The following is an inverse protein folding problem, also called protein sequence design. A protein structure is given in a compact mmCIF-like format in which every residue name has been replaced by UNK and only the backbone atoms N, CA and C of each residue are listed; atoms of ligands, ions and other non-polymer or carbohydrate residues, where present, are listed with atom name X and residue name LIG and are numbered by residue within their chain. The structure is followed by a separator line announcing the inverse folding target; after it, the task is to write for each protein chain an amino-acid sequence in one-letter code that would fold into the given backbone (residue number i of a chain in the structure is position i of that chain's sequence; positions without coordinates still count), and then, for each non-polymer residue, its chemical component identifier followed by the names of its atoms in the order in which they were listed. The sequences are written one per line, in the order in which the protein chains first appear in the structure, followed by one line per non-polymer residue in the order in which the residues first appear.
data_IF_853412523230
#
_entry.id   IF_853412523230
#
_cell.length_a   1.000
_cell.length_b   1.000
_cell.length_c   1.000
_cell.angle_alpha   90.00
_cell.angle_beta   90.00
_cell.angle_gamma   90.00
#
_symmetry.space_group_name_H-M   'P 1'
#
loop_
_entity.id
_entity.type
_entity.pdbx_description
1 polymer ?
#
# COMPACT_ATOMS: atom_id res chain seq x y z
N UNK A 1 -17.62 -8.08 -5.49
CA UNK A 1 -17.17 -7.29 -6.97
C UNK A 1 -15.18 -7.80 -6.75
N UNK A 2 -14.77 -8.37 -7.66
CA UNK A 2 -13.46 -8.66 -8.09
C UNK A 2 -12.75 -7.32 -8.59
N UNK A 3 -12.51 -6.37 -8.64
CA UNK A 3 -12.24 -5.19 -9.89
C UNK A 3 -10.97 -5.25 -9.55
N UNK A 4 -10.59 -5.44 -11.08
CA UNK A 4 -8.96 -5.49 -11.62
C UNK A 4 -8.13 -4.24 -11.43
N UNK A 5 -7.05 -4.08 -10.92
CA UNK A 5 -5.96 -3.06 -10.74
C UNK A 5 -5.48 -2.99 -11.84
N UNK A 6 -4.20 -4.23 -12.35
CA UNK A 6 -3.69 -3.59 -13.61
C UNK A 6 -4.32 -2.87 -14.86
N UNK A 7 -3.52 -2.20 -15.31
CA UNK A 7 -3.91 -1.46 -16.07
C UNK A 7 -4.20 0.11 -16.07
N UNK A 8 -4.62 0.31 -14.66
CA UNK A 8 -5.09 1.20 -14.04
C UNK A 8 -3.66 2.16 -13.94
N UNK A 9 -4.00 3.70 -13.33
CA UNK A 9 -2.52 4.73 -13.35
C UNK A 9 -2.53 4.21 -11.39
N UNK A 10 -1.44 4.91 -11.14
CA UNK A 10 -1.35 4.59 -10.05
C UNK A 10 -2.33 5.36 -8.69
N UNK A 11 -2.69 6.32 -9.10
CA UNK A 11 -3.79 6.85 -8.35
C UNK A 11 -5.42 6.58 -8.20
N UNK A 12 -5.63 5.79 -9.11
CA UNK A 12 -6.68 5.06 -9.26
C UNK A 12 -6.77 3.67 -8.72
N UNK A 13 -5.34 3.09 -8.87
CA UNK A 13 -5.67 2.00 -8.35
C UNK A 13 -5.48 2.61 -6.17
N UNK A 14 -4.76 3.36 -5.98
CA UNK A 14 -4.70 4.41 -4.48
C UNK A 14 -6.02 4.53 -4.12
N UNK A 15 -7.19 5.19 -4.53
CA UNK A 15 -8.65 5.34 -4.64
C UNK A 15 -9.18 4.42 -4.58
N UNK A 16 -9.28 3.04 -5.09
CA UNK A 16 -9.93 2.04 -4.46
C UNK A 16 -9.42 1.07 -3.72
N UNK A 17 -7.61 1.08 -3.52
CA UNK A 17 -7.65 0.72 -2.38
C UNK A 17 -8.12 1.50 -0.64
N UNK A 18 -8.58 2.48 -1.15
CA UNK A 18 -9.19 3.55 0.32
C UNK A 18 -10.25 3.16 0.51
N UNK A 19 -11.04 3.26 1.63
CA UNK A 19 -12.30 3.02 2.08
C UNK A 19 -12.36 3.60 3.82
N UNK A 20 -12.88 3.13 4.25
CA UNK A 20 -13.46 3.27 5.57
C UNK A 20 -12.67 2.83 6.69
N UNK A 21 -11.89 3.86 7.81
CA UNK A 21 -11.43 3.15 8.44
C UNK A 21 -11.40 1.95 9.45
N UNK A 22 -11.38 1.29 9.92
CA UNK A 22 -11.51 -0.28 10.42
C UNK A 22 -12.35 -1.12 9.12
N UNK A 23 -12.25 -0.66 8.22
CA UNK A 23 -12.99 -1.94 7.53
C UNK A 23 -11.82 -2.88 6.64
N UNK A 24 -12.27 -3.86 6.19
CA UNK A 24 -11.19 -4.84 5.86
C UNK A 24 -11.05 -4.83 4.40
N UNK A 25 -9.96 -5.06 3.46
CA UNK A 25 -9.97 -5.33 2.06
C UNK A 25 -9.15 -6.29 2.40
N UNK A 26 -9.56 -7.13 1.03
CA UNK A 26 -8.88 -8.08 0.57
C UNK A 26 -8.07 -8.51 -0.80
N UNK A 27 -6.89 -8.32 -0.85
CA UNK A 27 -6.17 -8.20 -2.32
C UNK A 27 -5.23 -9.43 -2.68
N UNK A 28 -5.10 -9.82 -3.80
CA UNK A 28 -4.58 -10.59 -4.57
C UNK A 28 -3.12 -10.35 -5.48
N UNK A 29 -1.99 -10.88 -4.34
CA UNK A 29 -0.90 -10.29 -5.13
C UNK A 29 -0.06 -11.35 -5.84
N UNK A 30 0.58 -10.72 -7.16
CA UNK A 30 0.92 -11.84 -7.61
C UNK A 30 2.80 -11.68 -7.36
N UNK A 31 3.35 -12.60 -6.96
CA UNK A 31 4.46 -12.31 -6.19
C UNK A 31 5.71 -13.16 -7.34
N UNK A 32 7.10 -12.38 -7.82
CA UNK A 32 8.21 -13.30 -8.75
C UNK A 32 8.33 -14.66 -7.82
N UNK A 33 8.60 -15.53 -8.38
CA UNK A 33 8.80 -16.71 -7.42
C UNK A 33 7.52 -17.75 -6.73
N UNK A 34 7.19 -16.99 -7.00
CA UNK A 34 5.72 -17.98 -5.94
C UNK A 34 5.00 -18.04 -7.14
N UNK A 35 4.73 -19.40 -7.33
CA UNK A 35 3.69 -20.00 -8.49
C UNK A 35 2.15 -19.52 -8.37
N UNK A 36 1.82 -19.60 -6.85
CA UNK A 36 0.33 -19.10 -6.40
C UNK A 36 0.35 -17.84 -6.22
N UNK A 37 -0.56 -16.93 -6.59
CA UNK A 37 -1.31 -15.55 -6.00
C UNK A 37 -1.19 -15.87 -4.31
N UNK A 38 -0.71 -14.71 -3.74
CA UNK A 38 -1.04 -14.58 -2.40
C UNK A 38 -2.43 -13.34 -2.37
N UNK A 39 -3.13 -14.09 -1.42
CA UNK A 39 -4.17 -13.35 -0.83
C UNK A 39 -3.65 -12.47 0.63
N UNK A 40 -3.86 -11.45 0.89
CA UNK A 40 -3.91 -10.59 1.48
C UNK A 40 -5.04 -10.40 2.35
N UNK A 41 -5.46 -10.16 3.33
CA UNK A 41 -6.28 -9.31 4.40
C UNK A 41 -6.12 -8.34 5.27
N UNK A 42 -6.10 -6.77 4.78
CA UNK A 42 -5.42 -5.72 5.44
C UNK A 42 -6.64 -5.09 5.92
N UNK A 43 -6.75 -4.33 7.29
CA UNK A 43 -7.42 -3.51 7.24
C UNK A 43 -6.73 -2.10 7.63
N UNK A 44 -7.91 -1.30 7.30
CA UNK A 44 -7.72 0.12 6.72
C UNK A 44 -7.64 1.23 8.35
N UNK A 45 -6.50 1.85 7.90
CA UNK A 45 -6.57 2.65 9.48
C UNK A 45 -6.25 4.38 8.99
N UNK A 46 -6.20 5.03 10.01
CA UNK A 46 -5.36 6.53 9.84
C UNK A 46 -4.27 6.06 10.03
N UNK A 47 -2.98 6.31 9.30
CA UNK A 47 -1.48 6.55 9.42
C UNK A 47 -1.11 7.41 9.86
N UNK A 48 -0.53 8.08 10.89
CA UNK A 48 -0.23 9.17 11.63
C UNK A 48 1.33 8.87 10.96
N UNK A 49 1.72 10.24 9.88
CA UNK A 49 3.06 10.48 9.57
C UNK A 49 3.73 11.05 10.55
N UNK A 50 4.68 10.59 11.19
CA UNK A 50 5.86 10.54 11.82
C UNK A 50 6.71 11.62 11.08
N UNK A 51 6.88 12.93 11.30
CA UNK A 51 7.47 13.83 10.52
C UNK A 51 9.29 13.52 11.36
N UNK A 52 9.55 12.84 10.51
CA UNK A 52 11.24 12.40 10.55
C UNK A 52 11.68 14.02 11.32
N UNK A 53 12.19 14.61 12.16
CA UNK A 53 12.94 15.76 11.93
C UNK A 53 14.45 14.88 11.44
N UNK A 54 14.58 15.18 10.34
CA UNK A 54 16.33 15.08 9.49
C UNK A 54 17.01 15.44 10.93
N UNK A 55 17.78 14.67 11.73
CA UNK A 55 19.08 15.06 12.10
C UNK A 55 19.99 15.18 11.48
N UNK A 56 20.50 16.36 10.87
CA UNK A 56 21.82 16.16 9.58
C UNK A 56 22.62 15.86 10.81
N UNK A 57 22.82 14.37 10.30
CA UNK A 57 24.07 13.88 10.56
C UNK A 57 25.16 14.09 9.64
N UNK A 58 25.89 15.22 10.55
CA UNK A 58 27.26 16.05 9.63
C UNK A 58 28.12 15.34 8.07
N UNK A 59 28.06 15.29 6.87
CA UNK A 59 28.79 15.25 5.99
C UNK A 59 28.54 13.69 5.00
N UNK A 60 27.73 14.00 3.80
CA UNK A 60 27.76 13.91 2.06
C UNK A 60 27.14 12.47 2.21
N UNK A 61 25.80 12.69 2.86
CA UNK A 61 25.29 11.95 1.48
C UNK A 61 23.36 12.46 1.81
N UNK A 62 22.95 12.97 0.87
CA UNK A 62 21.68 13.91 0.66
C UNK A 62 20.80 12.89 -0.49
#
# INVERSE_FOLDING_TARGET
MNTQIQGKTLTEAVDLMRGPVGSDIEITVRRKGVKKAIVFKITREIIKIQSVKSKKINDNIG
#
